data_IF_221900234152
#
_entry.id   IF_221900234152
#
_cell.length_a   1.000
_cell.length_b   1.000
_cell.length_c   1.000
_cell.angle_alpha   90.00
_cell.angle_beta   90.00
_cell.angle_gamma   90.00
#
_symmetry.space_group_name_H-M   'P 1'
#
loop_
_entity.id
_entity.type
_entity.pdbx_description
1 polymer ?
#
# COMPACT_ATOMS: atom_id res chain seq x y z
N UNK A 1 7.28 -10.43 -7.72
CA UNK A 1 5.90 -9.62 -7.64
C UNK A 1 4.96 -9.57 -8.93
N UNK A 2 5.89 -10.31 -10.05
CA UNK A 2 4.51 -10.01 -11.53
C UNK A 2 3.38 -10.81 -11.10
N UNK A 3 3.22 -11.82 -10.48
CA UNK A 3 2.30 -12.47 -10.43
C UNK A 3 0.97 -11.61 -9.50
N UNK A 4 1.60 -10.35 -8.44
CA UNK A 4 1.13 -9.57 -7.60
C UNK A 4 0.64 -8.82 -8.57
N UNK A 5 0.66 -8.24 -9.59
CA UNK A 5 0.58 -7.49 -10.57
C UNK A 5 -0.33 -8.05 -11.16
N UNK A 6 0.06 -9.11 -11.70
CA UNK A 6 -1.39 -9.90 -12.75
C UNK A 6 -2.00 -9.79 -11.97
N UNK A 7 -2.81 -10.25 -10.41
CA UNK A 7 -3.45 -10.21 -9.38
C UNK A 7 -4.35 -9.18 -9.56
N UNK A 8 -3.87 -8.07 -9.34
CA UNK A 8 -4.23 -6.69 -8.84
C UNK A 8 -4.78 -6.39 -10.71
N UNK A 9 -4.60 -6.38 -11.80
CA UNK A 9 -4.65 -6.22 -12.62
C UNK A 9 -6.16 -7.05 -12.63
N UNK A 10 -6.26 -8.75 -12.29
CA UNK A 10 -7.67 -8.84 -12.56
C UNK A 10 -8.52 -8.88 -11.23
N UNK A 11 -7.98 -8.18 -10.75
CA UNK A 11 -9.09 -7.39 -9.69
C UNK A 11 -8.84 -8.79 -8.69
N UNK A 12 -8.36 -9.43 -8.63
CA UNK A 12 -8.29 -10.84 -7.60
C UNK A 12 -7.52 -10.35 -6.24
N UNK A 13 -8.19 -9.50 -5.26
CA UNK A 13 -7.44 -9.11 -4.37
C UNK A 13 -7.42 -10.06 -3.39
N UNK A 14 -8.35 -10.71 -3.18
CA UNK A 14 -8.02 -12.29 -1.82
C UNK A 14 -7.00 -13.01 -2.07
N UNK A 15 -6.84 -13.49 -3.59
CA UNK A 15 -5.29 -14.02 -3.65
C UNK A 15 -3.97 -13.42 -3.89
N UNK A 16 -4.11 -12.23 -4.14
CA UNK A 16 -3.07 -10.79 -3.69
C UNK A 16 -2.65 -10.67 -2.30
N UNK A 17 -4.05 -10.88 -1.31
CA UNK A 17 -3.75 -10.89 -0.04
C UNK A 17 -2.90 -11.92 0.47
N UNK A 18 -3.79 -13.38 -0.12
CA UNK A 18 -3.02 -14.71 0.69
C UNK A 18 -1.68 -14.67 -0.23
N UNK A 19 -1.36 -14.13 -1.39
CA UNK A 19 -0.03 -14.71 -1.86
C UNK A 19 1.47 -13.67 -1.00
N UNK A 20 0.54 -12.50 -0.41
CA UNK A 20 1.40 -11.54 0.59
C UNK A 20 1.87 -12.05 1.68
N UNK A 21 0.69 -13.41 2.60
CA UNK A 21 0.15 -13.69 3.57
C UNK A 21 1.83 -14.69 3.25
N UNK A 22 2.06 -15.61 2.45
CA UNK A 22 2.92 -16.18 2.54
C UNK A 22 4.38 -15.55 2.38
N UNK A 23 4.79 -14.35 2.10
CA UNK A 23 6.13 -13.98 1.80
C UNK A 23 5.95 -13.23 3.28
N UNK A 24 7.75 -13.05 3.49
CA UNK A 24 8.29 -11.72 4.45
C UNK A 24 7.49 -10.61 4.38
N UNK A 25 7.29 -10.81 6.00
CA UNK A 25 6.41 -9.17 6.17
C UNK A 25 7.44 -8.56 6.80
N UNK A 26 8.77 -8.66 6.82
CA UNK A 26 9.82 -7.68 7.26
C UNK A 26 10.94 -7.14 5.54
N UNK A 27 10.22 -7.71 4.64
CA UNK A 27 10.60 -6.89 3.73
C UNK A 27 9.83 -5.64 3.15
N UNK A 28 10.43 -4.63 2.88
CA UNK A 28 10.23 -3.42 1.88
C UNK A 28 9.03 -3.34 1.04
N UNK A 29 9.61 -5.00 0.27
CA UNK A 29 8.86 -4.79 -1.16
C UNK A 29 7.56 -5.17 -0.79
N UNK A 30 7.38 -6.79 0.04
CA UNK A 30 6.23 -7.34 0.68
C UNK A 30 5.55 -5.78 1.46
N UNK A 31 5.75 -4.99 2.48
CA UNK A 31 4.74 -4.50 3.07
C UNK A 31 4.58 -3.04 2.13
N UNK A 32 5.21 -2.49 0.93
CA UNK A 32 4.88 -1.47 0.20
C UNK A 32 3.55 -2.34 -0.52
N UNK A 33 3.68 -3.26 -1.34
CA UNK A 33 2.36 -4.29 -2.09
C UNK A 33 1.24 -4.38 -1.54
N UNK A 34 1.46 -4.41 0.56
CA UNK A 34 0.44 -4.48 0.89
C UNK A 34 -0.51 -3.23 1.02
N UNK A 35 0.54 -2.25 0.87
CA UNK A 35 -0.49 -0.86 0.69
C UNK A 35 -0.62 -0.64 -0.63
N UNK A 36 0.30 -0.79 -1.78
CA UNK A 36 -1.06 -1.49 -2.87
C UNK A 36 -2.01 -2.31 -2.76
N UNK A 37 -2.34 -3.02 -2.36
CA UNK A 37 -3.17 -3.88 -1.93
C UNK A 37 -4.80 -3.46 -1.77
N UNK A 38 -4.49 -2.58 -0.30
CA UNK A 38 -5.29 -1.59 -0.17
C UNK A 38 -5.52 -0.51 -0.42
N UNK A 39 -4.76 -0.05 -1.15
CA UNK A 39 -5.31 1.54 -2.06
C UNK A 39 -6.61 0.78 -2.74
N UNK A 40 -5.84 -0.37 -3.23
CA UNK A 40 -6.95 -1.01 -4.37
C UNK A 40 -7.96 -1.43 -3.96
N UNK A 41 -8.65 -1.85 -2.54
CA UNK A 41 -8.98 -2.26 -2.26
C UNK A 41 -10.42 -0.45 -1.46
N UNK A 42 -9.66 0.36 -1.34
CA UNK A 42 -10.12 1.76 -1.39
C UNK A 42 -9.74 1.80 0.07
N UNK A 43 -9.40 1.10 0.51
CA UNK A 43 -9.09 1.30 2.41
C UNK A 43 -7.63 2.10 2.69
N UNK A 44 -7.48 3.40 1.90
CA UNK A 44 -6.37 4.09 2.08
C UNK A 44 -5.37 4.26 2.82
N UNK A 45 -6.43 4.30 4.70
CA UNK A 45 -5.74 4.97 5.77
C UNK A 45 -4.85 3.52 6.01
N UNK A 46 -5.04 2.00 5.45
CA UNK A 46 -4.49 0.67 5.70
C UNK A 46 -2.82 0.89 4.87
N UNK A 47 -3.71 1.80 3.62
CA UNK A 47 -2.48 1.82 2.66
C UNK A 47 -1.36 2.26 2.89
N UNK A 48 -1.79 3.94 3.33
CA UNK A 48 -1.02 4.94 4.17
C UNK A 48 -0.08 4.22 5.12
N UNK A 49 -0.51 3.31 6.32
CA UNK A 49 0.03 2.88 7.10
C UNK A 49 1.50 1.60 6.63
N UNK A 50 0.64 0.69 5.73
CA UNK A 50 1.85 -0.25 5.02
C UNK A 50 2.59 0.22 4.13
N UNK A 51 2.49 1.70 3.47
CA UNK A 51 3.37 2.18 3.19
C UNK A 51 4.61 3.21 3.97
N UNK A 52 3.81 3.79 5.24
CA UNK A 52 5.18 4.01 5.86
C UNK A 52 5.63 2.91 6.37
N UNK A 53 5.40 2.08 7.08
CA UNK A 53 6.42 0.61 7.28
C UNK A 53 7.48 0.13 6.54
N UNK A 54 6.68 0.15 5.13
CA UNK A 54 7.74 -0.01 4.16
C UNK A 54 8.79 1.04 4.09
N UNK A 55 8.75 2.02 4.38
CA UNK A 55 9.98 3.72 4.58
C UNK A 55 10.06 3.17 5.71
N UNK A 56 9.91 2.61 6.57
CA UNK A 56 10.65 2.57 7.86
C UNK A 56 11.46 1.76 7.83
N UNK A 57 11.39 0.26 6.88
CA UNK A 57 12.96 -0.57 6.86
C UNK A 57 13.49 -0.70 5.62
N UNK A 58 13.15 0.35 4.49
CA UNK A 58 13.42 0.90 3.65
C UNK A 58 13.43 2.23 3.40
N UNK A 59 14.16 3.56 4.04
CA UNK A 59 13.67 4.54 3.67
C UNK A 59 14.49 5.25 2.07
N UNK A 60 14.75 4.26 1.27
CA UNK A 60 15.20 4.85 -0.15
C UNK A 60 14.39 4.26 -0.74
N UNK A 61 13.00 3.22 -0.84
CA UNK A 61 11.73 2.71 -1.52
C UNK A 61 11.25 4.12 -1.66
N UNK A 62 11.98 5.00 -3.44
CA UNK A 62 11.15 5.39 -3.49
C UNK A 62 9.70 5.42 -4.03
N UNK A 63 8.94 4.50 -4.62
CA UNK A 63 7.99 3.79 -4.93
C UNK A 63 7.16 4.04 -4.06
N UNK A 64 7.51 3.49 -2.47
CA UNK A 64 6.70 3.48 -1.50
C UNK A 64 6.34 5.10 -0.72
N UNK A 65 7.11 5.59 -1.50
CA UNK A 65 7.25 7.59 -1.00
C UNK A 65 6.38 7.87 -1.57
N UNK A 66 6.11 7.63 -3.05
CA UNK A 66 5.41 8.51 -4.15
C UNK A 66 3.82 7.78 -3.45
N UNK A 67 3.87 6.66 -3.19
CA UNK A 67 2.45 5.92 -2.85
C UNK A 67 1.76 6.76 -1.88
N UNK A 68 2.69 6.35 -0.91
CA UNK A 68 2.40 6.99 0.29
C UNK A 68 1.77 8.60 0.38
N UNK A 69 2.42 9.57 -0.48
CA UNK A 69 1.85 10.81 -0.71
C UNK A 69 0.93 10.57 -1.68
N UNK A 70 0.61 10.25 -2.63
CA UNK A 70 -0.62 10.17 -3.49
C UNK A 70 -1.63 9.04 -2.23
N UNK A 71 -1.84 8.15 -1.83
CA UNK A 71 -2.70 7.67 -0.59
C UNK A 71 -3.37 8.64 0.56
N UNK A 72 -2.38 9.30 1.00
CA UNK A 72 -2.37 10.57 2.02
C UNK A 72 -3.41 11.64 1.09
N UNK A 73 -2.89 11.94 -0.01
CA UNK A 73 -4.27 12.61 -0.63
C UNK A 73 -5.69 12.50 -0.78
N UNK A 74 -5.66 11.42 -1.96
CA UNK A 74 -6.95 10.87 -1.93
C UNK A 74 -7.28 10.02 -0.65
N UNK A 75 -6.94 9.99 0.61
CA UNK A 75 -7.36 9.79 1.96
C UNK A 75 -8.28 11.24 2.27
N UNK A 76 -6.95 12.40 2.20
CA UNK A 76 -7.66 13.54 2.33
C UNK A 76 -8.85 14.31 1.55
N UNK A 77 -8.74 13.81 0.26
CA UNK A 77 -9.96 13.95 -0.29
C UNK A 77 -11.66 13.67 -0.51
N UNK A 78 -11.19 13.03 0.06
CA UNK A 78 -12.35 11.75 0.98
C UNK A 78 -12.33 11.97 2.48
N UNK A 79 -11.72 12.55 3.13
CA UNK A 79 -12.21 13.24 4.39
C UNK A 79 -11.73 14.78 4.58
N UNK A 80 -12.15 15.88 4.15
CA UNK A 80 -11.96 17.47 4.13
C UNK A 80 -11.41 17.89 5.66
N UNK A 81 -11.66 17.16 6.67
CA UNK A 81 -11.69 17.15 8.44
C UNK A 81 -10.58 17.14 8.55
N UNK A 82 -9.40 16.19 8.01
CA UNK A 82 -8.42 15.69 8.77
C UNK A 82 -7.00 16.54 8.07
N UNK A 83 -6.68 17.51 7.31
CA UNK A 83 -5.82 19.13 6.94
C UNK A 83 -6.23 20.08 7.80
N UNK A 84 -6.86 20.66 8.44
CA UNK A 84 -6.86 21.50 9.28
C UNK A 84 -6.53 21.40 10.78
N UNK A 85 -5.01 21.19 10.90
CA UNK A 85 -4.33 21.69 12.43
C UNK A 85 -3.22 22.49 12.29
#
# INVERSE_FOLDING_TARGET
>A
MKEFEDLLQEGRLAEAEELLLTLDQADDIVLYSWGRLYSRKGEEAKAISYYAKALEINPNNEEARVRLEIAREIFSFRDPNLYNH
#
